data_IF_739670188591
#
_entry.id   IF_739670188591
#
_cell.length_a   1.000
_cell.length_b   1.000
_cell.length_c   1.000
_cell.angle_alpha   90.00
_cell.angle_beta   90.00
_cell.angle_gamma   90.00
#
_symmetry.space_group_name_H-M   'P 1'
#
loop_
_entity.id
_entity.type
_entity.pdbx_description
1 polymer ?
#
# COMPACT_ATOMS: atom_id res chain seq x y z
N UNK A 1 0.80 17.22 -15.73
CA UNK A 1 0.55 17.88 -14.63
C UNK A 1 -0.24 17.68 -13.71
N UNK A 2 0.68 17.80 -12.36
CA UNK A 2 0.67 16.53 -11.03
C UNK A 2 -0.55 17.48 -10.04
N UNK A 3 -1.44 16.85 -9.65
CA UNK A 3 -2.09 17.06 -8.38
C UNK A 3 -2.06 16.40 -7.10
N UNK A 4 -0.53 16.29 -6.62
CA UNK A 4 -0.82 15.35 -5.26
C UNK A 4 -1.75 15.89 -4.22
N UNK A 5 -2.80 15.21 -3.74
CA UNK A 5 -3.70 15.72 -2.69
C UNK A 5 -3.57 15.52 -1.31
N UNK A 6 -2.04 16.13 -1.19
CA UNK A 6 -1.20 16.14 -0.18
C UNK A 6 -1.26 17.35 0.74
N UNK A 7 -2.45 17.53 1.32
CA UNK A 7 -2.15 19.15 2.24
C UNK A 7 -2.83 20.14 1.17
N UNK A 8 -4.07 20.48 1.47
CA UNK A 8 -4.36 22.03 1.16
C UNK A 8 -4.84 22.59 2.56
N UNK A 9 -3.14 22.96 3.54
CA UNK A 9 -3.29 24.10 3.73
C UNK A 9 -2.35 25.44 3.10
N UNK A 10 -3.25 26.00 2.14
CA UNK A 10 -2.76 27.60 1.90
C UNK A 10 -1.85 28.27 2.40
N UNK A 11 -0.72 28.46 2.01
CA UNK A 11 0.02 29.57 2.39
C UNK A 11 -0.22 30.98 1.15
N UNK A 12 -1.61 31.34 1.24
CA UNK A 12 -2.23 32.16 0.61
C UNK A 12 -2.65 33.55 1.26
N UNK A 13 -2.00 35.31 1.30
CA UNK A 13 -2.46 35.87 1.98
C UNK A 13 -3.92 36.29 1.51
N UNK A 14 -4.69 35.44 2.46
CA UNK A 14 -6.22 36.65 2.49
C UNK A 14 -6.97 34.62 2.49
N UNK A 15 -7.03 34.69 3.60
CA UNK A 15 -8.02 33.68 4.38
C UNK A 15 -9.50 33.47 3.97
N UNK A 16 -9.82 33.09 2.74
CA UNK A 16 -11.13 32.79 2.68
C UNK A 16 -12.45 32.66 4.00
N UNK A 17 -13.16 33.64 4.28
CA UNK A 17 -14.13 33.19 4.96
C UNK A 17 -14.75 32.08 4.97
N UNK A 18 -15.16 31.10 6.13
CA UNK A 18 -15.70 29.53 5.89
C UNK A 18 -17.26 29.71 5.32
N UNK A 19 -17.48 30.85 4.82
CA UNK A 19 -19.21 30.85 4.47
C UNK A 19 -18.90 30.62 2.45
N UNK A 20 -17.78 30.79 2.08
CA UNK A 20 -18.06 30.92 0.88
C UNK A 20 -17.58 29.71 -0.36
N UNK A 21 -16.87 28.40 0.19
CA UNK A 21 -16.73 27.50 -0.44
C UNK A 21 -18.29 26.64 -0.07
N UNK A 22 -18.73 26.93 -1.39
CA UNK A 22 -19.53 25.69 -1.52
C UNK A 22 -19.22 24.42 -2.00
N UNK A 23 -19.44 23.65 -1.54
CA UNK A 23 -19.13 22.53 -1.55
C UNK A 23 -17.82 22.05 -0.16
N UNK A 24 -17.51 22.24 0.20
CA UNK A 24 -15.91 22.01 1.34
C UNK A 24 -16.63 21.19 2.39
N UNK A 25 -17.93 20.78 2.36
CA UNK A 25 -18.33 19.84 3.17
C UNK A 25 -18.61 18.38 2.51
N UNK A 26 -18.88 18.48 1.14
CA UNK A 26 -18.83 17.73 -0.05
C UNK A 26 -17.53 17.17 -0.66
N UNK A 27 -16.51 17.32 -0.33
CA UNK A 27 -15.12 16.96 -1.10
C UNK A 27 -14.57 15.93 0.04
N UNK A 28 -14.65 15.41 1.20
CA UNK A 28 -14.40 14.37 1.98
C UNK A 28 -15.57 13.95 2.62
N UNK A 29 -15.84 12.35 2.09
CA UNK A 29 -16.67 11.61 2.49
C UNK A 29 -15.80 10.96 3.67
N UNK A 30 -16.21 10.16 4.32
CA UNK A 30 -15.69 9.36 4.87
C UNK A 30 -16.06 7.80 4.25
N UNK A 31 -14.91 6.57 4.35
CA UNK A 31 -14.92 5.38 3.07
C UNK A 31 -16.13 4.72 3.77
N UNK A 32 -17.02 4.72 5.07
CA UNK A 32 -17.98 4.88 5.27
C UNK A 32 -19.49 4.67 4.72
N UNK A 33 -19.38 5.87 3.80
CA UNK A 33 -20.53 6.23 3.48
C UNK A 33 -20.53 5.81 1.90
N UNK A 34 -19.43 4.99 1.31
CA UNK A 34 -20.25 4.26 0.15
C UNK A 34 -19.91 2.47 0.45
N UNK A 35 -20.69 2.28 1.76
CA UNK A 35 -20.87 1.25 1.75
C UNK A 35 -22.45 1.45 1.78
N UNK A 36 -23.32 0.39 1.52
CA UNK A 36 -24.67 0.13 1.63
C UNK A 36 -25.05 -0.55 2.42
N UNK A 37 -26.17 -0.70 3.03
CA UNK A 37 -27.15 -1.00 3.87
C UNK A 37 -26.45 -1.56 5.17
N UNK A 38 -25.72 -0.72 5.92
CA UNK A 38 -24.89 -1.14 6.64
C UNK A 38 -23.59 -2.08 6.64
N UNK A 39 -23.19 -2.93 5.27
CA UNK A 39 -22.19 -3.76 5.10
C UNK A 39 -20.80 -3.10 5.14
N UNK A 40 -20.39 -2.56 5.96
CA UNK A 40 -18.69 -2.02 6.03
C UNK A 40 -17.84 -2.61 5.61
N UNK A 41 -17.85 -4.13 5.50
CA UNK A 41 -16.59 -5.21 5.53
C UNK A 41 -17.15 -6.73 5.43
N UNK A 42 -16.45 -7.26 4.43
CA UNK A 42 -16.77 -8.50 4.26
C UNK A 42 -16.11 -9.78 4.57
N UNK A 43 -15.56 -10.68 4.94
CA UNK A 43 -15.07 -11.69 4.70
C UNK A 43 -13.93 -11.46 3.60
N UNK A 44 -12.66 -11.52 3.73
CA UNK A 44 -11.25 -11.70 2.71
C UNK A 44 -11.55 -12.85 1.86
N UNK A 45 -11.68 -13.22 0.60
CA UNK A 45 -11.59 -14.22 -0.91
C UNK A 45 -10.40 -14.33 -1.02
N UNK A 46 -10.02 -15.17 -1.31
CA UNK A 46 -8.70 -15.76 -2.24
C UNK A 46 -8.52 -14.61 -3.31
N UNK A 47 -9.89 -13.85 -3.86
CA UNK A 47 -9.45 -13.31 -5.36
C UNK A 47 -9.00 -11.81 -4.80
N UNK A 48 -9.63 -11.02 -3.38
CA UNK A 48 -9.09 -10.07 -2.69
C UNK A 48 -7.47 -9.89 -2.59
N UNK A 49 -6.90 -11.12 -3.10
CA UNK A 49 -5.46 -11.09 -2.26
C UNK A 49 -4.87 -10.90 -3.76
N UNK A 50 -5.45 -11.02 -5.10
CA UNK A 50 -4.98 -11.17 -6.79
C UNK A 50 -4.14 -9.80 -6.95
N UNK A 51 -3.31 -9.22 -7.16
CA UNK A 51 -3.02 -8.42 -7.87
C UNK A 51 -3.99 -8.21 -9.28
N UNK A 52 -4.53 -6.31 -9.28
CA UNK A 52 -5.35 -6.46 -10.33
C UNK A 52 -4.51 -6.07 -11.34
N UNK A 53 -3.63 -5.46 -11.54
CA UNK A 53 -2.66 -5.18 -12.46
C UNK A 53 -3.98 -4.21 -13.67
N UNK A 54 -4.06 -3.64 -13.13
CA UNK A 54 -5.24 -2.46 -13.92
C UNK A 54 -4.49 -2.25 -15.37
N UNK A 55 -5.43 -1.84 -16.44
CA UNK A 55 -4.79 -1.58 -17.88
C UNK A 55 -4.63 -0.01 -17.49
N UNK A 56 -5.43 0.62 -17.26
CA UNK A 56 -5.81 2.54 -16.54
C UNK A 56 -4.77 2.74 -15.65
N UNK A 57 -4.93 4.25 -15.36
CA UNK A 57 -3.72 4.69 -14.78
C UNK A 57 -4.23 3.94 -13.02
N UNK A 58 -3.60 3.32 -11.90
CA UNK A 58 -3.63 2.75 -10.99
C UNK A 58 -2.45 2.63 -10.56
N UNK A 59 -2.25 2.57 -9.01
CA UNK A 59 -1.30 2.23 -7.78
C UNK A 59 -2.08 1.32 -6.87
N UNK A 60 -1.15 0.04 -7.04
CA UNK A 60 -1.37 -1.09 -6.02
C UNK A 60 -0.44 -0.99 -5.55
N UNK A 61 -0.60 -1.01 -3.96
CA UNK A 61 0.58 -1.42 -3.01
C UNK A 61 -0.17 -2.93 -2.35
N UNK A 62 1.10 -3.76 -1.85
CA UNK A 62 0.84 -4.61 -0.29
C UNK A 62 1.99 -3.94 0.40
N UNK A 63 1.33 -3.71 1.73
CA UNK A 63 1.95 -3.24 2.73
C UNK A 63 1.60 -4.33 3.88
N UNK A 64 3.33 -4.33 4.59
CA UNK A 64 2.64 -5.27 6.23
C UNK A 64 3.45 -3.70 7.26
N UNK A 65 2.56 -3.72 8.12
CA UNK A 65 2.91 -3.22 9.41
C UNK A 65 3.31 -4.20 10.59
N UNK A 66 4.24 -3.88 11.09
CA UNK A 66 4.22 -4.81 12.36
C UNK A 66 4.66 -3.51 13.29
N UNK A 67 4.21 -4.27 14.67
CA UNK A 67 4.34 -3.53 16.17
C UNK A 67 4.77 -4.79 17.20
N UNK A 68 5.96 -4.64 17.59
CA UNK A 68 6.39 -5.41 18.73
C UNK A 68 5.90 -5.15 19.88
N UNK A 69 6.05 -6.12 20.62
CA UNK A 69 5.72 -6.12 22.58
C UNK A 69 6.55 -5.01 22.77
N UNK A 70 7.68 -4.11 22.75
CA UNK A 70 8.32 -2.95 22.78
C UNK A 70 7.73 -1.80 22.29
N UNK A 71 6.96 -1.51 21.45
CA UNK A 71 6.40 -0.83 20.85
C UNK A 71 7.34 -0.18 19.85
N UNK A 72 8.17 -1.03 19.27
CA UNK A 72 8.84 -1.15 17.94
C UNK A 72 8.28 -1.14 16.70
N UNK A 73 8.19 0.23 15.71
CA UNK A 73 7.03 0.28 14.47
C UNK A 73 8.49 -0.51 13.50
N UNK A 74 7.80 -1.13 12.29
CA UNK A 74 8.47 -1.36 11.22
C UNK A 74 7.39 -1.47 10.16
N UNK A 75 7.51 -0.90 8.94
CA UNK A 75 6.85 -1.40 7.82
C UNK A 75 7.73 -1.70 6.35
N UNK A 76 6.68 -2.64 5.95
CA UNK A 76 7.82 -2.91 4.15
C UNK A 76 6.55 -2.89 3.46
N UNK A 77 6.80 -2.04 2.15
CA UNK A 77 5.60 -1.58 0.74
C UNK A 77 6.02 -1.95 -0.13
N UNK A 78 5.35 -3.00 -0.80
CA UNK A 78 5.63 -2.78 -2.63
C UNK A 78 4.79 -2.31 -3.02
N UNK A 79 5.13 -1.76 -4.12
CA UNK A 79 4.30 -0.53 -4.76
C UNK A 79 4.42 -0.75 -6.65
N UNK A 80 3.21 -1.00 -6.96
CA UNK A 80 3.23 -1.36 -8.91
C UNK A 80 2.19 0.55 -8.94
N UNK A 81 2.75 1.17 -10.16
CA UNK A 81 2.28 2.79 -10.41
C UNK A 81 2.35 2.07 -11.61
N UNK A 82 1.26 1.95 -12.50
CA UNK A 82 0.94 2.34 -14.06
C UNK A 82 0.60 3.63 -14.03
N UNK A 83 0.76 4.54 -15.36
CA UNK A 83 0.15 6.13 -15.79
C UNK A 83 -0.73 5.67 -16.55
N UNK A 84 -1.18 4.64 -16.86
CA UNK A 84 -2.11 4.54 -17.48
C UNK A 84 -2.27 5.60 -19.36
N UNK A 85 -0.96 5.44 -19.93
CA UNK A 85 -0.52 6.28 -20.83
C UNK A 85 0.51 5.03 -21.47
N UNK A 86 -0.23 4.89 -22.75
CA UNK A 86 0.26 4.16 -23.79
C UNK A 86 2.07 4.20 -23.95
N UNK A 87 2.51 3.27 -23.93
CA UNK A 87 4.36 3.05 -24.41
C UNK A 87 5.08 4.04 -22.67
N UNK A 88 4.31 3.72 -21.75
CA UNK A 88 4.94 4.60 -20.34
C UNK A 88 5.53 3.50 -19.54
N UNK A 89 6.82 2.92 -18.96
CA UNK A 89 7.17 1.98 -18.45
C UNK A 89 6.27 2.19 -17.49
N UNK A 90 5.51 1.10 -16.23
CA UNK A 90 5.31 0.96 -15.16
C UNK A 90 6.28 1.05 -14.35
N UNK A 91 5.76 1.57 -13.37
CA UNK A 91 6.88 2.20 -12.17
C UNK A 91 6.41 0.66 -10.94
N UNK A 92 7.97 0.21 -10.54
CA UNK A 92 7.84 -0.72 -9.16
C UNK A 92 8.50 -0.16 -8.69
N UNK A 93 8.43 0.56 -6.87
CA UNK A 93 9.12 0.70 -5.65
C UNK A 93 8.32 0.27 -4.89
N UNK A 94 9.64 0.06 -3.85
CA UNK A 94 9.66 -0.39 -2.63
C UNK A 94 10.07 0.63 -1.81
N UNK A 95 9.27 0.98 -0.35
CA UNK A 95 9.65 1.73 1.16
C UNK A 95 9.79 0.68 1.88
N UNK A 96 10.35 0.89 3.04
CA UNK A 96 10.18 0.20 4.37
C UNK A 96 11.12 1.63 5.37
N UNK A 97 10.45 0.92 6.76
CA UNK A 97 10.62 2.16 7.82
C UNK A 97 11.10 1.16 8.62
N UNK A 98 11.82 1.58 10.23
CA UNK A 98 12.17 1.03 11.27
C UNK A 98 12.17 2.03 12.03
N UNK A 99 11.39 2.14 13.21
CA UNK A 99 11.51 2.87 14.36
C UNK A 99 11.27 2.14 15.55
N UNK A 100 12.59 1.93 16.81
CA UNK A 100 12.89 1.32 17.30
C UNK A 100 14.59 1.31 17.74
N UNK A 101 14.40 1.43 18.82
CA UNK A 101 15.65 0.88 19.86
C UNK A 101 16.93 2.30 19.52
N UNK A 102 16.29 3.32 19.69
CA UNK A 102 17.07 4.51 19.07
C UNK A 102 17.15 4.37 17.19
N UNK A 103 16.88 3.54 16.65
CA UNK A 103 16.86 3.99 15.23
C UNK A 103 15.31 4.23 15.02
N UNK A 104 15.74 4.93 14.06
CA UNK A 104 14.84 5.89 12.99
C UNK A 104 14.79 5.83 11.26
N UNK A 105 15.03 4.89 11.02
CA UNK A 105 15.18 4.44 9.16
C UNK A 105 14.17 4.66 8.61
N UNK A 106 14.00 5.25 7.36
CA UNK A 106 13.47 4.98 5.79
C UNK A 106 14.54 4.52 5.10
N UNK A 107 13.82 4.01 4.14
CA UNK A 107 14.07 3.37 2.55
C UNK A 107 13.39 3.33 1.92
N UNK A 108 14.09 3.95 0.82
CA UNK A 108 13.17 3.83 -0.84
C UNK A 108 13.80 3.51 -1.77
N UNK A 109 13.38 2.80 -2.35
CA UNK A 109 14.35 3.00 -3.80
C UNK A 109 13.38 1.93 -4.67
N UNK A 110 13.56 2.30 -6.40
CA UNK A 110 12.80 1.75 -7.36
C UNK A 110 13.15 -0.40 -7.54
N UNK A 111 12.59 -0.62 -8.03
CA UNK A 111 12.86 -2.40 -8.68
C UNK A 111 12.95 -2.56 -9.76
N UNK A 112 12.84 -3.78 -9.69
CA UNK A 112 13.60 -3.87 -11.46
C UNK A 112 12.56 -5.45 -11.74
N UNK A 113 12.14 -6.22 -12.78
CA UNK A 113 12.08 -7.36 -12.64
C UNK A 113 10.61 -8.20 -12.28
N UNK A 114 9.35 -7.11 -11.96
CA UNK A 114 8.16 -7.25 -11.35
C UNK A 114 7.57 -8.71 -11.87
N UNK A 115 7.52 -9.67 -11.32
CA UNK A 115 6.94 -10.69 -12.09
C UNK A 115 5.75 -10.88 -10.90
N UNK A 116 4.40 -11.22 -11.20
CA UNK A 116 3.21 -12.38 -10.85
C UNK A 116 3.44 -13.79 -10.43
N UNK A 117 3.02 -14.25 -9.37
CA UNK A 117 2.72 -15.99 -9.54
C UNK A 117 1.32 -16.06 -10.52
N UNK A 118 1.17 -17.16 -11.16
CA UNK A 118 -0.09 -17.36 -11.89
C UNK A 118 -1.29 -17.47 -11.53
N UNK A 119 -1.24 -17.20 -9.79
CA UNK A 119 -2.67 -16.87 -9.54
C UNK A 119 -2.56 -15.75 -8.70
N UNK A 120 -1.70 -14.48 -9.05
CA UNK A 120 -0.95 -13.14 -8.82
C UNK A 120 -1.38 -13.07 -7.31
N UNK A 121 -1.09 -13.87 -6.88
CA UNK A 121 -1.14 -13.28 -5.35
C UNK A 121 0.25 -13.29 -4.24
N UNK A 122 1.23 -13.60 -5.33
CA UNK A 122 2.92 -13.40 -5.17
C UNK A 122 3.20 -12.92 -6.02
N UNK A 123 4.01 -11.81 -5.65
CA UNK A 123 4.80 -10.74 -6.14
C UNK A 123 6.53 -11.43 -6.06
N UNK A 124 7.44 -10.74 -7.06
CA UNK A 124 8.07 -10.87 -6.94
C UNK A 124 9.62 -9.42 -7.75
N UNK A 125 10.36 -9.09 -7.31
CA UNK A 125 11.64 -8.45 -8.05
C UNK A 125 12.84 -9.01 -8.14
N UNK A 126 13.52 -8.71 -8.60
CA UNK A 126 15.08 -8.74 -8.50
C UNK A 126 15.36 -8.51 -6.76
N UNK A 127 15.11 -7.71 -6.15
CA UNK A 127 15.79 -7.81 -5.18
C UNK A 127 14.46 -7.41 -3.65
N UNK A 128 13.09 -7.79 -4.17
CA UNK A 128 11.99 -8.62 -3.23
C UNK A 128 11.39 -9.63 -3.77
N UNK A 129 10.75 -10.44 -2.52
CA UNK A 129 9.81 -11.06 -3.17
C UNK A 129 8.60 -11.06 -2.08
N UNK A 130 7.65 -11.10 -2.37
CA UNK A 130 6.15 -11.72 -1.63
C UNK A 130 5.97 -12.73 -2.12
N UNK A 131 5.52 -13.91 -0.85
CA UNK A 131 5.29 -15.47 -1.31
C UNK A 131 4.28 -15.50 -0.21
N UNK A 132 2.53 -15.48 -0.80
CA UNK A 132 1.79 -15.96 0.09
C UNK A 132 1.69 -17.79 -0.37
N UNK A 133 1.68 -18.35 0.77
CA UNK A 133 1.30 -19.84 0.39
C UNK A 133 0.12 -20.01 0.14
N UNK A 134 0.47 -21.81 -0.35
CA UNK A 134 -0.89 -22.52 -1.26
C UNK A 134 -2.11 -22.36 -0.80
N UNK A 135 -1.96 -22.59 0.58
CA UNK A 135 -3.43 -22.94 2.28
C UNK A 135 -4.04 -21.48 2.19
N UNK A 136 -2.85 -20.16 2.08
CA UNK A 136 -3.43 -18.66 2.10
C UNK A 136 -3.28 -18.05 3.84
N UNK A 137 -2.32 -18.80 4.75
CA UNK A 137 -2.62 -18.90 6.22
C UNK A 137 -1.16 -17.82 6.16
N UNK A 138 0.11 -18.04 4.71
CA UNK A 138 1.48 -17.25 5.10
C UNK A 138 1.87 -16.71 3.83
N UNK A 139 2.80 -15.20 4.18
CA UNK A 139 3.10 -14.45 3.57
C UNK A 139 4.71 -14.47 4.20
N UNK A 140 5.73 -14.50 3.08
CA UNK A 140 6.97 -14.64 3.28
C UNK A 140 7.39 -13.49 2.87
N UNK A 141 7.76 -12.67 3.24
CA UNK A 141 8.57 -11.06 2.55
C UNK A 141 10.01 -11.11 2.60
N UNK A 142 10.94 -10.79 1.45
CA UNK A 142 12.07 -10.93 1.82
C UNK A 142 12.27 -9.86 1.05
N UNK A 143 13.40 -9.05 1.29
CA UNK A 143 14.13 -7.67 0.47
C UNK A 143 15.55 -8.34 1.17
N UNK A 144 16.30 -8.19 -0.37
CA UNK A 144 18.05 -8.41 -0.42
C UNK A 144 18.44 -7.16 -1.35
N UNK A 145 18.81 -5.89 -0.76
CA UNK A 145 19.45 -5.01 -1.46
C UNK A 145 20.85 -4.36 -0.54
N UNK A 146 21.74 -5.74 -0.01
CA UNK A 146 23.00 -5.25 0.70
C UNK A 146 23.75 -3.97 0.01
N UNK A 147 24.66 -3.08 0.55
CA UNK A 147 24.37 -3.32 2.28
C UNK A 147 23.73 -2.75 2.68
N UNK A 148 22.44 -1.67 2.33
CA UNK A 148 21.77 -0.92 2.80
C UNK A 148 20.38 -1.37 3.30
N UNK A 149 19.63 -2.96 2.77
CA UNK A 149 18.36 -2.93 3.46
C UNK A 149 18.62 -4.27 3.41
N UNK A 150 18.27 -5.20 4.22
CA UNK A 150 17.95 -6.90 4.18
C UNK A 150 16.46 -6.60 5.41
N UNK A 151 15.13 -7.34 4.55
CA UNK A 151 14.30 -7.44 5.17
C UNK A 151 13.55 -9.39 5.34
N UNK A 152 13.59 -9.93 6.62
CA UNK A 152 13.39 -11.03 6.07
C UNK A 152 11.85 -11.43 7.21
N UNK A 153 10.65 -11.51 7.10
CA UNK A 153 9.37 -11.93 7.37
C UNK A 153 8.80 -12.65 7.07
N UNK A 154 8.02 -13.12 8.46
CA UNK A 154 7.22 -14.13 7.99
C UNK A 154 5.88 -13.70 9.05
N UNK A 155 4.90 -13.95 8.07
CA UNK A 155 3.35 -13.37 8.70
C UNK A 155 2.61 -14.24 8.27
N UNK A 156 2.28 -14.79 9.70
CA UNK A 156 0.77 -16.02 9.82
C UNK A 156 -0.23 -15.28 10.29
N UNK A 157 -1.35 -15.15 9.57
CA UNK A 157 -2.63 -15.59 9.72
C UNK A 157 -3.33 -16.26 11.25
N UNK A 158 -3.46 -15.03 12.55
CA UNK A 158 -4.09 -16.05 13.19
C UNK A 158 -5.76 -16.25 13.42
N UNK A 159 -6.46 -14.82 12.33
CA UNK A 159 -7.74 -15.07 12.09
C UNK A 159 -8.05 -14.81 10.39
N UNK A 160 -9.38 -14.97 10.25
CA UNK A 160 -9.86 -14.56 9.03
C UNK A 160 -9.51 -13.15 8.83
N UNK A 161 -9.22 -12.45 7.72
CA UNK A 161 -8.95 -11.74 7.07
C UNK A 161 -10.22 -10.72 6.36
N UNK A 162 -10.47 -9.45 6.44
CA UNK A 162 -11.07 -8.95 5.88
C UNK A 162 -11.07 -7.73 5.24
N UNK A 163 -11.97 -7.60 3.87
CA UNK A 163 -11.76 -6.62 3.53
C UNK A 163 -13.09 -5.23 3.73
N UNK A 164 -12.62 -4.21 3.47
CA UNK A 164 -13.81 -2.71 3.64
C UNK A 164 -13.79 -2.01 2.26
N UNK A 165 -15.38 -2.04 2.79
CA UNK A 165 -15.93 -1.50 1.70
C UNK A 165 -17.00 -3.33 0.56
N UNK A 166 -17.52 -2.86 -0.62
CA UNK A 166 -17.46 -3.90 -1.34
C UNK A 166 -16.58 -3.84 -2.44
#
# INVERSE_FOLDING_TARGET
>A
MWNTLANLTGSGTSSPKPTEAANASEGVKSAASFCKDGKYFSELTAKDLEWTIASTASTETQTFYLINDQGHFGHVQLIHSNLGIWGTPVSVQMTARFRGKGVNKFFSTNLSNFNLSADKRSASTKEMSIKLSPDGQKFTVQVTNPPELIVSLTVERTTRGYKIGE
#
